data_IF_946089699496
#
_entry.id   IF_946089699496
#
_cell.length_a   1.000
_cell.length_b   1.000
_cell.length_c   1.000
_cell.angle_alpha   90.00
_cell.angle_beta   90.00
_cell.angle_gamma   90.00
#
_symmetry.space_group_name_H-M   'P 1'
#
loop_
_entity.id
_entity.type
_entity.pdbx_description
1 polymer ?
#
# COMPACT_ATOMS: atom_id res chain seq x y z
N UNK A 1 -6.10 1.28 -16.18
CA UNK A 1 -5.21 2.64 -16.38
C UNK A 1 -5.08 3.86 -15.64
N UNK A 2 -4.44 4.34 -14.87
CA UNK A 2 -4.47 5.77 -14.45
C UNK A 2 -3.82 6.18 -15.35
N UNK A 3 -2.97 5.92 -16.19
CA UNK A 3 -1.54 6.17 -16.51
C UNK A 3 -2.59 7.12 -18.00
N UNK A 4 -3.26 6.81 -18.71
CA UNK A 4 -3.80 7.04 -19.72
C UNK A 4 -5.14 8.24 -19.74
N UNK A 5 -5.95 8.55 -18.38
CA UNK A 5 -6.86 9.11 -18.03
C UNK A 5 -6.36 10.29 -17.24
N UNK A 6 -5.04 10.53 -16.66
CA UNK A 6 -5.00 10.76 -15.33
C UNK A 6 -3.70 11.88 -15.73
N UNK A 7 -3.18 12.75 -14.91
CA UNK A 7 -2.12 13.16 -14.58
C UNK A 7 -0.71 12.26 -14.46
N UNK A 8 0.40 12.31 -14.64
CA UNK A 8 1.53 11.38 -14.42
C UNK A 8 2.35 12.66 -13.93
N UNK A 9 3.20 11.85 -12.79
CA UNK A 9 4.58 12.27 -12.45
C UNK A 9 5.30 11.37 -12.69
N UNK A 10 6.85 11.35 -13.53
CA UNK A 10 8.08 10.74 -13.40
C UNK A 10 9.15 10.49 -12.38
N UNK A 11 10.04 9.88 -12.40
CA UNK A 11 11.14 9.70 -11.08
C UNK A 11 11.75 9.17 -11.97
N UNK A 12 12.87 8.70 -12.06
CA UNK A 12 13.75 8.51 -12.91
C UNK A 12 14.90 7.96 -11.62
N UNK A 13 15.59 6.22 -11.61
CA UNK A 13 16.34 5.77 -10.60
C UNK A 13 16.96 5.37 -11.39
N UNK A 14 18.70 5.58 -10.83
CA UNK A 14 19.95 4.69 -11.28
C UNK A 14 20.06 3.94 -10.46
N UNK A 15 19.94 2.34 -11.24
CA UNK A 15 20.79 0.82 -10.48
C UNK A 15 21.63 1.02 -10.46
N UNK A 16 22.58 0.82 -9.14
CA UNK A 16 23.81 0.62 -8.59
C UNK A 16 24.11 -1.27 -8.65
N UNK A 17 25.28 -1.61 -9.25
CA UNK A 17 25.49 -2.94 -9.97
C UNK A 17 25.12 -3.61 -11.06
N UNK A 18 24.96 -5.02 -11.26
CA UNK A 18 24.10 -5.22 -12.88
C UNK A 18 22.62 -5.29 -12.82
N UNK A 19 22.48 -4.59 -13.71
CA UNK A 19 20.81 -4.61 -14.05
C UNK A 19 20.73 -5.95 -14.50
N UNK A 20 19.26 -6.29 -14.33
CA UNK A 20 18.67 -7.66 -15.28
C UNK A 20 18.93 -7.31 -16.30
N UNK A 21 19.56 -8.37 -17.21
CA UNK A 21 19.65 -7.94 -18.74
C UNK A 21 18.31 -8.50 -19.29
N UNK A 22 17.00 -9.59 -18.93
CA UNK A 22 16.08 -9.51 -19.51
C UNK A 22 15.56 -10.41 -18.42
N UNK A 23 14.01 -10.10 -18.13
CA UNK A 23 12.76 -10.10 -17.50
C UNK A 23 12.32 -11.42 -17.84
N UNK A 24 12.43 -12.85 -17.20
CA UNK A 24 11.51 -13.66 -17.27
C UNK A 24 10.59 -14.69 -16.52
N UNK A 25 10.03 -15.60 -16.53
CA UNK A 25 9.02 -15.76 -15.17
C UNK A 25 9.30 -15.67 -14.57
N UNK A 26 10.91 -16.34 -13.85
CA UNK A 26 11.12 -15.88 -12.52
C UNK A 26 10.82 -14.74 -11.46
N UNK A 27 11.40 -13.57 -12.59
CA UNK A 27 10.90 -12.31 -11.39
C UNK A 27 9.37 -12.29 -11.62
N UNK A 28 8.28 -12.13 -12.48
CA UNK A 28 6.61 -12.35 -12.58
C UNK A 28 6.23 -13.48 -11.26
N UNK A 29 7.22 -14.27 -10.72
CA UNK A 29 7.02 -14.91 -9.76
C UNK A 29 7.15 -14.65 -8.39
N UNK A 30 8.43 -13.73 -8.36
CA UNK A 30 8.51 -13.08 -7.22
C UNK A 30 7.57 -11.92 -7.37
N UNK A 31 6.93 -11.02 -8.22
CA UNK A 31 6.05 -9.94 -7.95
C UNK A 31 4.96 -10.89 -7.81
N UNK A 32 4.55 -12.33 -8.18
CA UNK A 32 3.71 -12.75 -7.60
C UNK A 32 3.37 -13.45 -6.13
N UNK A 33 4.83 -13.10 -5.93
CA UNK A 33 4.28 -13.87 -4.50
C UNK A 33 4.33 -12.48 -3.64
N UNK A 34 5.06 -11.46 -4.17
CA UNK A 34 3.89 -10.38 -3.19
C UNK A 34 3.15 -9.31 -3.90
N UNK A 35 2.10 -10.07 -4.18
CA UNK A 35 0.98 -9.53 -4.75
C UNK A 35 -0.26 -9.16 -3.71
N UNK A 36 -0.86 -8.26 -3.56
CA UNK A 36 -1.64 -7.60 -2.75
C UNK A 36 -2.82 -8.54 -2.68
N UNK A 37 -3.24 -9.05 -1.86
CA UNK A 37 -4.13 -9.94 -0.95
C UNK A 37 -3.27 -11.03 0.01
N UNK A 38 -1.80 -11.32 -0.83
CA UNK A 38 -0.91 -12.18 -0.57
C UNK A 38 -0.16 -12.29 0.99
N UNK A 39 0.15 -10.62 1.59
CA UNK A 39 0.11 -10.64 2.96
C UNK A 39 -0.86 -10.51 3.44
N UNK A 40 -0.21 -11.00 5.08
CA UNK A 40 -1.72 -10.48 6.13
C UNK A 40 -1.14 -9.48 6.32
N UNK A 41 -2.43 -8.57 6.40
CA UNK A 41 -2.57 -7.22 6.45
C UNK A 41 -1.88 -6.84 8.43
N UNK A 42 -0.50 -5.85 8.39
CA UNK A 42 0.02 -5.52 9.08
C UNK A 42 -1.07 -4.80 10.35
N UNK A 43 -1.52 -5.58 11.34
CA UNK A 43 -2.79 -4.73 11.89
C UNK A 43 -2.90 -3.94 12.40
N UNK A 44 -1.68 -3.34 12.21
CA UNK A 44 -1.65 -1.71 13.03
C UNK A 44 -2.40 -0.23 12.67
N UNK A 45 -1.95 -0.62 11.10
CA UNK A 45 -2.24 0.88 10.70
C UNK A 45 -3.92 0.11 9.15
N UNK A 46 -4.04 -0.84 9.04
CA UNK A 46 -5.19 -0.93 8.01
C UNK A 46 -4.78 -1.01 7.12
N UNK A 47 -3.23 -0.98 6.72
CA UNK A 47 -2.45 -0.84 5.65
C UNK A 47 -2.20 -1.59 4.79
N UNK A 48 -2.76 -1.55 3.49
CA UNK A 48 -2.19 -3.29 2.43
C UNK A 48 -1.35 -2.76 1.29
N UNK A 49 -0.44 -3.72 1.33
CA UNK A 49 0.87 -3.22 0.04
C UNK A 49 0.87 -4.43 -0.68
N UNK A 50 1.11 -4.47 -2.30
CA UNK A 50 1.33 -5.56 -2.96
C UNK A 50 1.32 -5.14 -4.44
N UNK A 51 1.78 -5.80 -5.50
CA UNK A 51 2.02 -5.76 -6.92
C UNK A 51 0.76 -6.42 -7.64
N UNK A 52 0.76 -5.70 -8.46
CA UNK A 52 -0.51 -5.66 -9.29
C UNK A 52 -0.52 -6.02 -10.45
N UNK A 53 -0.95 -6.20 -11.60
CA UNK A 53 -0.65 -5.52 -13.10
C UNK A 53 -1.04 -4.04 -13.34
N UNK A 54 -1.02 -3.97 -14.95
CA UNK A 54 -1.20 -2.56 -15.06
C UNK A 54 -2.60 -2.40 -15.69
N UNK A 55 -3.59 -3.12 -16.04
CA UNK A 55 -4.56 -3.21 -17.40
C UNK A 55 -5.62 -2.28 -15.88
N UNK A 56 -5.96 -2.65 -14.69
CA UNK A 56 -7.03 -2.18 -13.83
C UNK A 56 -6.13 -2.12 -12.42
N UNK A 57 -7.25 -1.43 -11.61
CA UNK A 57 -6.68 -1.73 -10.49
C UNK A 57 -6.92 -2.96 -9.67
N UNK A 58 -7.91 -3.78 -10.46
CA UNK A 58 -8.21 -4.90 -9.81
C UNK A 58 -6.83 -6.46 -10.14
N UNK A 59 -6.38 -6.19 -11.49
CA UNK A 59 -5.94 -6.87 -12.20
C UNK A 59 -5.01 -7.52 -11.28
N UNK A 60 -5.11 -8.79 -10.85
CA UNK A 60 -3.53 -9.57 -10.26
C UNK A 60 -3.00 -10.61 -11.20
N UNK A 61 -3.16 -10.66 -12.17
CA UNK A 61 -2.69 -12.13 -13.38
C UNK A 61 -1.24 -11.63 -13.84
N UNK A 62 -0.23 -11.59 -13.38
CA UNK A 62 0.98 -10.66 -13.62
C UNK A 62 1.18 -12.17 -15.14
N UNK A 63 1.64 -11.64 -16.08
CA UNK A 63 1.78 -12.84 -16.83
C UNK A 63 3.03 -12.07 -18.17
N UNK A 64 4.10 -12.98 -18.91
CA UNK A 64 4.57 -12.35 -19.45
C UNK A 64 4.41 -11.12 -20.83
N UNK A 65 3.97 -11.63 -21.46
CA UNK A 65 2.94 -10.97 -22.79
C UNK A 65 2.91 -9.68 -22.36
N UNK A 66 2.13 -9.73 -21.25
CA UNK A 66 1.92 -7.99 -20.71
C UNK A 66 2.61 -7.46 -20.14
N UNK A 67 3.20 -8.25 -19.33
CA UNK A 67 4.23 -7.44 -18.08
C UNK A 67 5.77 -7.24 -18.51
N UNK A 68 5.75 -7.91 -19.52
CA UNK A 68 7.19 -7.44 -20.36
C UNK A 68 7.14 -6.91 -21.56
N UNK A 69 7.34 -5.83 -21.82
CA UNK A 69 7.20 -5.06 -23.23
C UNK A 69 8.84 -4.22 -23.91
N UNK A 70 9.19 -4.36 -24.60
CA UNK A 70 10.62 -4.54 -25.29
C UNK A 70 11.86 -4.43 -23.97
N UNK A 71 11.57 -5.44 -23.38
CA UNK A 71 12.76 -5.72 -22.23
C UNK A 71 12.57 -4.71 -20.84
N UNK A 72 11.79 -4.30 -21.02
CA UNK A 72 11.24 -3.40 -19.68
C UNK A 72 9.78 -3.92 -18.71
N UNK A 73 10.00 -4.33 -17.55
CA UNK A 73 9.47 -5.08 -16.64
C UNK A 73 8.02 -3.82 -16.27
N UNK A 74 7.20 -4.00 -16.45
CA UNK A 74 6.05 -2.93 -16.37
C UNK A 74 4.87 -3.77 -15.34
N UNK A 75 4.58 -3.26 -13.83
CA UNK A 75 3.72 -3.42 -12.73
C UNK A 75 4.09 -2.52 -12.04
N UNK A 76 2.71 -2.55 -11.09
CA UNK A 76 2.25 -1.26 -10.09
C UNK A 76 1.86 -1.87 -8.71
N UNK A 77 2.34 -1.14 -8.13
CA UNK A 77 2.93 -1.19 -6.70
C UNK A 77 1.05 -0.69 -6.29
N UNK A 78 0.36 -1.25 -5.43
CA UNK A 78 -1.39 -0.56 -4.81
C UNK A 78 -0.68 -0.73 -3.61
N UNK A 79 -1.57 0.59 -2.95
CA UNK A 79 -1.57 0.33 -1.55
C UNK A 79 -3.13 0.95 -0.92
N UNK A 80 -3.30 0.06 -0.73
CA UNK A 80 -5.21 0.15 -0.18
C UNK A 80 -4.97 0.41 1.82
N UNK A 81 -5.59 1.66 2.19
CA UNK A 81 -5.05 2.01 3.15
C UNK A 81 -6.79 2.63 4.16
N UNK A 82 -7.14 1.86 5.22
CA UNK A 82 -7.92 2.56 5.76
C UNK A 82 -7.80 3.01 7.10
N UNK A 83 -8.09 4.56 6.63
CA UNK A 83 -7.31 5.93 7.77
C UNK A 83 -8.78 6.30 8.65
N UNK A 84 -8.54 5.92 9.88
CA UNK A 84 -9.37 6.83 10.61
C UNK A 84 -9.45 8.32 10.72
N UNK A 85 -10.25 8.88 10.43
CA UNK A 85 -10.04 10.77 11.03
C UNK A 85 -9.43 11.14 12.35
N UNK A 86 -8.31 11.85 11.88
CA UNK A 86 -7.94 12.25 13.15
C UNK A 86 -8.74 12.93 14.12
N UNK A 87 -9.30 13.80 13.70
CA UNK A 87 -10.62 14.93 14.81
C UNK A 87 -11.42 13.41 15.27
N UNK A 88 -11.50 13.18 14.32
CA UNK A 88 -12.75 11.98 15.28
C UNK A 88 -12.52 11.42 16.29
N UNK A 89 -11.17 10.66 16.12
CA UNK A 89 -10.56 9.54 16.46
C UNK A 89 -10.45 11.02 18.27
N UNK A 90 -9.81 11.65 17.87
CA UNK A 90 -9.55 12.75 19.12
C UNK A 90 -10.86 13.08 20.19
N UNK A 91 -11.90 13.16 19.21
CA UNK A 91 -13.05 14.03 19.85
C UNK A 91 -13.70 12.60 20.36
N UNK A 92 -13.27 11.39 20.10
CA UNK A 92 -13.82 10.48 20.62
C UNK A 92 -12.98 10.24 21.94
N UNK A 93 -11.98 10.15 21.57
CA UNK A 93 -10.73 10.29 22.80
C UNK A 93 -10.93 11.00 24.25
N UNK A 94 -11.63 12.33 23.80
CA UNK A 94 -12.02 12.96 24.49
C UNK A 94 -12.94 12.70 25.69
N UNK A 95 -14.11 12.19 24.77
CA UNK A 95 -15.42 12.19 25.82
C UNK A 95 -15.02 10.82 26.67
N UNK A 96 -14.58 9.66 26.23
CA UNK A 96 -13.85 9.07 26.98
C UNK A 96 -13.20 8.95 28.50
N UNK A 97 -11.86 10.08 27.79
CA UNK A 97 -11.38 10.76 28.94
C UNK A 97 -12.14 11.48 30.04
N UNK A 98 -13.28 12.63 29.54
CA UNK A 98 -14.01 13.48 30.83
C UNK A 98 -15.03 12.11 31.38
N UNK A 99 -15.61 11.15 31.00
CA UNK A 99 -16.56 10.03 31.10
C UNK A 99 -15.47 9.54 32.54
N UNK A 100 -14.33 9.35 32.13
CA UNK A 100 -13.73 8.07 33.21
C UNK A 100 -12.91 9.39 34.37
N UNK A 101 -12.79 10.54 34.20
CA UNK A 101 -11.90 11.76 34.81
C UNK A 101 -13.26 12.10 35.97
N UNK A 102 -14.71 11.92 35.15
CA UNK A 102 -15.96 12.41 36.24
C UNK A 102 -15.87 11.47 37.49
N UNK A 103 -15.18 9.95 37.27
CA UNK A 103 -15.18 9.72 38.67
C UNK A 103 -14.12 9.49 39.51
N UNK A 104 -12.99 10.25 39.08
CA UNK A 104 -11.88 10.61 40.08
C UNK A 104 -11.70 11.76 40.79
N UNK A 105 -11.60 11.99 41.89
CA UNK A 105 -11.79 12.62 42.92
C UNK A 105 -10.59 13.38 42.85
N UNK A 106 -9.61 13.47 41.91
CA UNK A 106 -8.75 14.66 41.52
C UNK A 106 -8.95 15.13 40.41
N UNK A 107 -9.85 15.28 39.30
CA UNK A 107 -10.40 15.53 38.25
C UNK A 107 -9.34 15.62 36.78
N UNK A 108 -7.85 14.86 37.46
CA UNK A 108 -6.77 14.61 36.53
C UNK A 108 -7.00 13.16 35.69
N UNK A 109 -6.95 12.55 34.88
CA UNK A 109 -6.85 11.32 33.99
C UNK A 109 -5.67 10.80 34.71
N UNK A 110 -5.91 9.34 35.66
CA UNK A 110 -4.61 9.03 36.10
C UNK A 110 -3.93 8.15 34.80
N UNK A 111 -2.75 8.03 35.19
CA UNK A 111 -1.42 7.88 34.43
C UNK A 111 -1.69 6.09 34.57
#
# INVERSE_FOLDING_TARGET
MGFFTGRVNFLRYCVDGPAPALFGPEHLKKLAHHAIGKQQVAEKDATEVGWIASDDILDLGLDLAKNVVHNALHCCLRIDTQKLPADLLRSYARAEQEALTAQNPSGRPSA
#
